data_IF_850115559834
#
_entry.id   IF_850115559834
#
_cell.length_a   1.000
_cell.length_b   1.000
_cell.length_c   1.000
_cell.angle_alpha   90.00
_cell.angle_beta   90.00
_cell.angle_gamma   90.00
#
_symmetry.space_group_name_H-M   'P 1'
#
loop_
_entity.id
_entity.type
_entity.pdbx_description
1 polymer ?
#
# COMPACT_ATOMS: atom_id res chain seq x y z
N UNK A 1 22.50 -17.75 -10.26
CA UNK A 1 21.11 -18.20 -10.12
C UNK A 1 20.75 -17.99 -8.93
N UNK A 2 19.46 -17.42 -8.38
CA UNK A 2 18.83 -17.20 -7.03
C UNK A 2 17.85 -17.79 -7.17
N UNK A 3 17.72 -18.28 -5.85
CA UNK A 3 16.62 -18.91 -5.68
C UNK A 3 15.42 -17.82 -4.68
N UNK A 4 14.40 -17.80 -4.49
CA UNK A 4 13.72 -16.33 -3.89
C UNK A 4 11.96 -16.69 -3.62
N UNK A 5 11.45 -16.77 -2.67
CA UNK A 5 10.19 -16.84 -2.49
C UNK A 5 9.44 -15.22 -3.14
N UNK A 6 7.97 -15.34 -2.53
CA UNK A 6 7.76 -14.49 -3.24
C UNK A 6 7.64 -12.90 -2.72
N UNK A 7 8.88 -12.87 -1.11
CA UNK A 7 8.94 -11.85 -0.45
C UNK A 7 10.06 -11.50 -1.15
N UNK A 8 10.65 -12.18 -2.04
CA UNK A 8 12.45 -11.69 -2.05
C UNK A 8 11.47 -10.51 -3.14
N UNK A 9 10.53 -10.45 -3.91
CA UNK A 9 9.95 -9.43 -4.85
C UNK A 9 10.03 -8.10 -4.70
N UNK A 10 10.20 -7.72 -3.39
CA UNK A 10 10.21 -6.24 -2.58
C UNK A 10 11.48 -5.02 -2.35
N UNK A 11 11.76 -4.78 -3.41
CA UNK A 11 12.49 -3.82 -3.15
C UNK A 11 14.35 -4.29 -3.98
N UNK A 12 14.01 -5.60 -4.94
CA UNK A 12 15.59 -5.78 -5.21
C UNK A 12 14.84 -5.44 -7.18
N UNK A 13 16.14 -4.30 -7.25
CA UNK A 13 16.64 -3.97 -8.70
C UNK A 13 17.65 -4.82 -9.20
N UNK A 14 17.67 -5.78 -10.19
CA UNK A 14 18.15 -6.10 -10.78
C UNK A 14 18.22 -6.07 -12.08
N UNK A 15 19.17 -5.20 -12.72
CA UNK A 15 18.38 -4.86 -14.13
C UNK A 15 18.46 -6.35 -15.38
N UNK A 16 19.58 -6.76 -14.99
CA UNK A 16 19.98 -7.88 -16.31
C UNK A 16 18.92 -9.44 -16.36
N UNK A 17 18.12 -9.28 -15.31
CA UNK A 17 17.21 -10.48 -14.99
C UNK A 17 17.46 -11.35 -16.14
N UNK A 18 17.52 -12.26 -16.77
CA UNK A 18 17.60 -13.20 -18.28
C UNK A 18 16.60 -14.23 -18.19
N UNK A 19 16.46 -14.78 -17.07
CA UNK A 19 15.74 -16.22 -16.80
C UNK A 19 14.93 -15.83 -15.68
N UNK A 20 13.25 -15.99 -15.87
CA UNK A 20 12.47 -16.12 -14.25
C UNK A 20 11.85 -17.52 -14.69
N UNK A 21 12.21 -18.80 -13.41
CA UNK A 21 11.52 -19.64 -13.82
C UNK A 21 10.52 -19.66 -12.40
N UNK A 22 9.15 -19.99 -12.37
CA UNK A 22 8.20 -20.42 -11.54
C UNK A 22 8.04 -22.01 -11.30
N UNK A 23 9.14 -22.42 -9.95
CA UNK A 23 8.85 -23.96 -9.68
C UNK A 23 7.54 -24.35 -9.49
N UNK A 24 6.87 -23.42 -8.54
CA UNK A 24 5.45 -23.32 -8.64
C UNK A 24 4.30 -22.12 -9.41
N UNK A 25 3.21 -22.95 -10.00
CA UNK A 25 2.43 -22.13 -10.36
C UNK A 25 2.23 -20.29 -9.67
N UNK A 26 2.19 -19.21 -9.96
CA UNK A 26 1.46 -18.73 -9.68
C UNK A 26 0.24 -18.26 -9.26
N UNK A 27 -0.67 -17.78 -7.93
CA UNK A 27 -1.75 -18.01 -7.52
C UNK A 27 -2.99 -17.26 -8.79
N UNK A 28 -2.33 -16.16 -9.31
CA UNK A 28 -3.08 -15.72 -9.94
C UNK A 28 -2.00 -14.87 -11.52
N UNK A 29 -2.76 -14.06 -12.81
CA UNK A 29 -2.15 -13.30 -13.65
C UNK A 29 -1.36 -12.33 -13.34
N UNK A 30 -1.93 -11.03 -12.23
CA UNK A 30 -0.91 -10.36 -11.65
C UNK A 30 0.33 -10.56 -10.69
N UNK A 31 0.11 -11.70 -10.06
CA UNK A 31 1.12 -11.87 -9.49
C UNK A 31 2.53 -12.99 -10.79
N UNK A 32 2.05 -13.10 -11.22
CA UNK A 32 2.62 -14.07 -12.76
C UNK A 32 3.31 -12.58 -13.00
N UNK A 33 2.79 -11.86 -13.42
CA UNK A 33 3.10 -10.58 -14.31
C UNK A 33 4.17 -9.63 -13.23
N UNK A 34 3.66 -9.45 -12.13
CA UNK A 34 4.49 -8.97 -11.27
C UNK A 34 6.06 -9.92 -10.83
N UNK A 35 5.93 -10.79 -10.68
CA UNK A 35 7.26 -11.86 -10.48
C UNK A 35 8.07 -11.76 -12.29
N UNK A 36 7.48 -11.98 -13.17
CA UNK A 36 7.96 -12.07 -14.83
C UNK A 36 8.39 -10.36 -14.88
N UNK A 37 7.59 -9.68 -14.43
CA UNK A 37 8.13 -8.22 -15.00
C UNK A 37 9.32 -7.17 -14.29
N UNK A 38 10.22 -8.08 -13.34
CA UNK A 38 11.47 -8.04 -12.60
C UNK A 38 12.57 -8.41 -14.01
N UNK A 39 12.22 -9.06 -14.54
CA UNK A 39 13.04 -9.48 -16.01
C UNK A 39 13.53 -8.30 -16.82
N UNK A 40 14.65 -7.90 -17.32
CA UNK A 40 14.86 -7.43 -18.50
C UNK A 40 14.83 -5.92 -18.48
N UNK A 41 15.10 -5.27 -17.17
CA UNK A 41 14.73 -3.64 -16.74
C UNK A 41 15.61 -3.09 -17.60
N UNK A 42 17.04 -3.62 -17.69
CA UNK A 42 17.89 -2.87 -18.85
C UNK A 42 17.25 -3.11 -20.35
N UNK A 43 16.01 -3.67 -20.56
CA UNK A 43 15.40 -3.60 -21.72
C UNK A 43 15.52 -4.74 -23.10
N UNK A 44 16.71 -5.69 -22.11
CA UNK A 44 17.24 -6.58 -22.74
C UNK A 44 16.27 -7.81 -23.15
N UNK A 45 16.12 -9.03 -24.14
CA UNK A 45 15.38 -9.81 -23.75
C UNK A 45 15.46 -11.23 -22.48
N UNK A 46 14.49 -11.76 -21.99
CA UNK A 46 14.30 -12.40 -20.98
C UNK A 46 13.10 -13.43 -21.33
N UNK A 47 13.56 -14.57 -20.50
CA UNK A 47 12.08 -15.35 -20.88
C UNK A 47 12.15 -16.22 -19.79
N UNK A 48 10.47 -16.26 -19.57
CA UNK A 48 9.68 -16.74 -18.41
C UNK A 48 9.19 -18.21 -18.53
N UNK A 49 9.80 -19.23 -17.50
CA UNK A 49 9.09 -20.30 -17.18
C UNK A 49 7.98 -20.56 -16.11
N UNK A 50 6.88 -21.70 -16.26
CA UNK A 50 5.90 -22.11 -15.79
C UNK A 50 5.86 -23.15 -15.49
N UNK A 51 6.74 -23.75 -14.68
CA UNK A 51 6.81 -25.43 -14.48
C UNK A 51 5.38 -25.85 -13.52
N UNK A 52 4.31 -26.29 -14.14
CA UNK A 52 2.91 -26.81 -13.21
C UNK A 52 2.69 -28.55 -13.82
N UNK A 53 1.69 -29.14 -12.99
CA UNK A 53 0.97 -30.30 -12.73
C UNK A 53 -0.26 -29.64 -12.49
N UNK A 54 -1.08 -31.04 -13.02
CA UNK A 54 -2.42 -30.65 -12.15
C UNK A 54 -1.87 -31.43 -10.60
N UNK A 55 -1.44 -31.98 -10.22
CA UNK A 55 -1.08 -31.87 -8.76
C UNK A 55 -0.23 -31.06 -7.74
N UNK A 56 0.12 -30.07 -8.84
CA UNK A 56 0.79 -28.99 -8.09
C UNK A 56 0.07 -28.23 -8.28
N UNK A 57 -1.21 -27.61 -8.78
CA UNK A 57 -2.54 -27.09 -9.20
C UNK A 57 -3.52 -27.34 -8.01
N UNK A 58 -3.64 -28.88 -7.28
CA UNK A 58 -4.33 -29.06 -6.32
C UNK A 58 -3.43 -28.69 -5.13
N UNK A 59 -2.09 -28.92 -5.09
CA UNK A 59 -1.48 -28.66 -4.02
C UNK A 59 -1.60 -26.67 -3.44
N UNK A 60 -1.51 -26.23 -4.63
CA UNK A 60 -2.07 -24.91 -4.64
C UNK A 60 -3.51 -24.49 -4.45
N UNK A 61 -3.95 -25.16 -4.55
CA UNK A 61 -5.21 -24.78 -3.94
C UNK A 61 -5.51 -25.17 -2.36
N UNK A 62 -5.25 -26.15 -2.20
CA UNK A 62 -5.47 -27.23 -0.86
C UNK A 62 -4.65 -26.63 0.38
N UNK A 63 -3.31 -26.16 0.25
CA UNK A 63 -1.88 -25.65 1.00
C UNK A 63 -2.04 -24.90 1.28
N UNK A 64 -2.08 -23.96 -0.10
CA UNK A 64 -1.88 -22.46 0.00
C UNK A 64 -3.22 -21.74 -0.19
N UNK A 65 -3.80 -21.84 -1.38
CA UNK A 65 -4.85 -20.76 -0.80
C UNK A 65 -6.29 -21.21 0.22
N UNK A 66 -6.56 -22.26 0.35
CA UNK A 66 -7.44 -22.66 1.55
C UNK A 66 -6.92 -22.72 3.00
N UNK A 67 -5.59 -22.39 3.02
CA UNK A 67 -5.06 -22.69 4.21
C UNK A 67 -4.52 -21.14 4.51
N UNK A 68 -4.55 -20.44 3.55
CA UNK A 68 -4.05 -18.92 3.75
C UNK A 68 -5.48 -18.33 4.56
N UNK A 69 -6.68 -18.80 4.50
CA UNK A 69 -7.72 -18.12 4.91
C UNK A 69 -7.91 -18.56 6.53
N UNK A 70 -8.52 -17.82 7.61
CA UNK A 70 -8.91 -18.84 8.83
C UNK A 70 -10.27 -19.38 9.01
N UNK A 71 -9.94 -19.81 10.18
CA UNK A 71 -11.72 -21.15 10.19
C UNK A 71 -12.29 -20.10 11.54
N UNK A 72 -13.24 -20.12 11.20
CA UNK A 72 -13.99 -19.67 12.36
C UNK A 72 -13.81 -19.52 14.32
N UNK A 73 -13.13 -20.85 14.51
CA UNK A 73 -12.58 -21.23 15.17
C UNK A 73 -11.74 -20.04 15.88
N UNK A 74 -11.17 -19.89 14.94
CA UNK A 74 -9.62 -19.33 15.01
C UNK A 74 -10.43 -17.37 15.51
N UNK A 75 -10.90 -17.16 14.28
CA UNK A 75 -11.40 -16.08 14.44
C UNK A 75 -11.84 -15.60 15.44
N UNK A 76 -12.91 -16.37 16.39
CA UNK A 76 -13.34 -16.41 17.75
C UNK A 76 -12.34 -16.59 19.03
N UNK A 77 -11.45 -16.94 18.64
CA UNK A 77 -10.40 -17.09 19.86
C UNK A 77 -9.73 -15.75 19.60
N UNK A 78 -9.13 -15.36 18.52
CA UNK A 78 -8.68 -14.03 18.06
C UNK A 78 -9.61 -13.04 18.55
N UNK A 79 -11.11 -12.75 18.27
CA UNK A 79 -11.64 -11.85 18.70
C UNK A 79 -11.32 -11.46 20.42
N UNK A 80 -11.77 -12.76 21.22
CA UNK A 80 -11.70 -13.11 22.51
C UNK A 80 -10.84 -12.29 23.02
N UNK A 81 -9.71 -12.97 22.35
CA UNK A 81 -7.67 -12.24 22.89
C UNK A 81 -8.10 -10.60 22.72
N UNK A 82 -8.70 -9.47 21.78
CA UNK A 82 -8.88 -8.63 21.55
C UNK A 82 -9.98 -7.83 22.22
N UNK A 83 -10.92 -8.81 22.25
CA UNK A 83 -11.93 -7.86 23.34
C UNK A 83 -12.37 -8.37 24.68
N UNK A 84 -11.02 -9.41 24.75
CA UNK A 84 -11.45 -10.17 26.37
C UNK A 84 -12.85 -9.99 27.16
N UNK A 85 -13.82 -9.99 26.03
CA UNK A 85 -15.20 -10.27 26.52
C UNK A 85 -15.74 -9.10 26.52
N UNK A 86 -15.49 -7.82 26.31
CA UNK A 86 -15.67 -6.80 26.68
C UNK A 86 -16.67 -5.73 25.32
N UNK A 87 -17.43 -5.41 25.33
CA UNK A 87 -17.68 -4.10 24.51
C UNK A 87 -17.29 -2.69 24.88
N UNK A 88 -16.27 -2.47 24.44
CA UNK A 88 -15.26 -1.48 24.89
C UNK A 88 -14.69 -0.46 23.71
N UNK A 89 -13.91 0.51 24.16
CA UNK A 89 -12.95 0.84 23.06
C UNK A 89 -12.07 0.51 24.10
N UNK A 90 -10.73 0.24 22.97
CA UNK A 90 -9.58 -0.54 23.61
C UNK A 90 -8.51 -0.10 22.68
N UNK A 91 -7.38 -0.06 23.09
CA UNK A 91 -6.08 0.21 22.73
C UNK A 91 -5.97 -1.25 22.33
N UNK A 92 -5.43 -1.48 20.97
CA UNK A 92 -5.04 -2.89 20.34
C UNK A 92 -3.23 -2.50 19.86
N UNK A 93 -2.36 -3.15 20.02
CA UNK A 93 -0.86 -3.23 19.81
C UNK A 93 -1.20 -4.34 18.82
N UNK A 94 -1.07 -4.10 18.17
CA UNK A 94 -1.24 -5.07 16.61
C UNK A 94 -0.18 -5.67 16.23
N UNK A 95 1.02 -5.18 16.34
CA UNK A 95 1.77 -5.19 15.07
C UNK A 95 3.12 -6.00 15.42
N UNK A 96 3.14 -6.81 16.64
CA UNK A 96 4.05 -7.44 17.28
C UNK A 96 3.25 -9.30 17.19
N UNK A 97 2.45 -9.02 16.86
CA UNK A 97 0.70 -10.23 16.83
C UNK A 97 0.31 -10.63 15.42
N UNK A 98 1.00 -11.34 14.40
CA UNK A 98 0.76 -11.67 13.28
C UNK A 98 -1.02 -12.54 13.42
N UNK A 99 -0.92 -13.12 14.33
CA UNK A 99 -2.92 -13.61 14.55
C UNK A 99 -3.45 -12.25 14.27
N UNK A 100 -3.32 -11.58 15.40
CA UNK A 100 -4.36 -10.73 15.41
C UNK A 100 -4.33 -9.87 13.88
N UNK A 101 -2.98 -9.50 12.93
CA UNK A 101 -2.59 -8.62 11.98
C UNK A 101 -3.63 -9.62 10.86
N UNK A 102 -4.18 -11.02 10.78
CA UNK A 102 -4.65 -12.01 10.07
C UNK A 102 -5.94 -11.74 10.17
N UNK A 103 -6.21 -11.80 11.38
CA UNK A 103 -8.09 -11.39 11.47
C UNK A 103 -8.41 -9.76 11.94
N UNK A 104 -7.78 -9.12 11.83
CA UNK A 104 -8.23 -7.76 11.81
C UNK A 104 -9.24 -7.69 10.60
N UNK A 105 -8.72 -7.61 9.60
CA UNK A 105 -9.22 -7.32 8.48
C UNK A 105 -10.44 -7.62 8.48
N UNK A 106 -10.82 -9.28 8.76
CA UNK A 106 -12.17 -9.66 9.05
C UNK A 106 -12.90 -8.89 9.67
N UNK A 107 -12.83 -8.77 10.90
CA UNK A 107 -13.62 -7.95 11.78
C UNK A 107 -13.82 -7.00 11.64
N UNK A 108 -12.52 -5.99 10.54
CA UNK A 108 -13.13 -4.94 10.00
C UNK A 108 -14.13 -4.49 9.45
N UNK A 109 -14.14 -5.09 8.33
CA UNK A 109 -14.74 -5.72 6.63
C UNK A 109 -16.22 -6.19 6.65
N UNK A 110 -16.37 -7.07 8.36
CA UNK A 110 -17.92 -7.66 9.03
C UNK A 110 -18.70 -6.61 9.87
N UNK A 111 -17.67 -5.42 10.34
CA UNK A 111 -18.63 -4.31 11.16
C UNK A 111 -17.96 -5.59 12.92
N UNK A 112 -17.56 -5.79 12.94
CA UNK A 112 -17.19 -6.46 14.06
C UNK A 112 -16.67 -5.72 15.16
N UNK A 113 -15.63 -5.03 14.90
CA UNK A 113 -14.91 -3.13 15.21
C UNK A 113 -14.90 -2.37 14.08
N UNK A 114 -14.25 -1.15 14.82
CA UNK A 114 -14.24 -0.25 14.11
C UNK A 114 -12.60 0.51 14.42
N UNK A 115 -12.29 1.29 13.72
CA UNK A 115 -10.90 1.91 14.23
C UNK A 115 -11.56 3.04 14.26
N UNK A 116 -11.26 3.79 15.43
CA UNK A 116 -11.39 5.32 15.70
C UNK A 116 -10.27 6.08 15.63
N UNK A 117 -9.07 6.14 15.63
CA UNK A 117 -7.91 6.46 15.34
C UNK A 117 -6.82 5.39 15.51
N UNK A 118 -5.63 5.81 14.68
CA UNK A 118 -4.30 5.31 14.30
C UNK A 118 -3.31 5.69 15.70
N UNK A 119 -2.56 5.10 16.72
CA UNK A 119 -1.41 6.09 17.42
C UNK A 119 -1.65 6.21 18.66
N UNK A 120 -0.83 6.31 19.36
CA UNK A 120 -0.46 6.65 20.76
C UNK A 120 -0.91 5.24 21.75
N UNK A 121 0.05 4.38 22.06
CA UNK A 121 0.40 3.70 23.31
C UNK A 121 1.23 4.36 24.54
N UNK A 122 2.65 5.05 24.57
CA UNK A 122 2.69 5.57 25.56
C UNK A 122 3.30 7.05 25.20
N UNK A 123 3.48 7.77 26.23
CA UNK A 123 3.69 9.46 26.47
C UNK A 123 4.48 9.70 27.42
N UNK A 124 5.78 10.35 26.89
CA UNK A 124 6.89 10.39 27.78
C UNK A 124 6.19 12.38 27.74
N UNK A 125 6.27 13.09 28.95
CA UNK A 125 6.16 14.13 28.82
C UNK A 125 7.58 14.89 28.61
N UNK A 126 8.17 15.88 28.39
CA UNK A 126 9.26 17.07 28.61
C UNK A 126 8.71 17.81 29.99
N UNK A 127 9.54 17.69 30.56
CA UNK A 127 9.47 18.50 31.96
C UNK A 127 8.54 19.80 32.25
N UNK A 128 8.30 20.25 31.03
CA UNK A 128 7.69 21.57 31.10
C UNK A 128 6.27 21.88 29.73
N UNK A 129 5.47 20.63 30.32
CA UNK A 129 4.14 20.67 29.33
C UNK A 129 3.86 21.91 29.54
N UNK A 130 3.47 23.06 28.41
CA UNK A 130 2.81 24.34 29.10
C UNK A 130 1.37 24.54 28.51
N UNK A 131 0.46 23.66 28.13
CA UNK A 131 -0.25 22.84 27.23
C UNK A 131 -1.32 22.62 28.72
N UNK A 132 -2.24 22.98 29.15
CA UNK A 132 -3.23 22.43 30.29
C UNK A 132 -4.05 21.33 29.91
N UNK A 133 -4.50 21.30 28.85
CA UNK A 133 -5.29 20.12 28.12
C UNK A 133 -4.54 19.13 28.17
N UNK A 134 -3.24 19.19 27.35
CA UNK A 134 -1.97 17.90 27.31
C UNK A 134 -1.91 17.66 28.75
N UNK A 135 -1.84 18.81 29.69
CA UNK A 135 -1.08 18.02 31.17
C UNK A 135 -2.41 17.13 31.77
N UNK A 136 -3.82 17.60 31.70
CA UNK A 136 -4.90 16.68 31.91
C UNK A 136 -5.13 15.19 31.31
N UNK A 137 -4.74 15.34 29.67
CA UNK A 137 -4.71 13.53 29.41
C UNK A 137 -3.56 12.91 29.97
N UNK A 138 -2.40 13.82 29.69
CA UNK A 138 -1.40 13.27 30.58
C UNK A 138 -1.17 12.59 32.07
N UNK A 139 -2.30 13.34 32.87
CA UNK A 139 -2.04 12.77 33.93
C UNK A 139 -3.13 11.93 33.89
N UNK A 140 -4.19 11.80 33.20
CA UNK A 140 -4.89 11.01 33.37
C UNK A 140 -4.44 9.73 32.53
N UNK A 141 -4.10 9.40 31.69
CA UNK A 141 -2.86 8.50 30.98
C UNK A 141 -1.76 7.55 31.83
N UNK A 142 -1.32 8.26 32.73
CA UNK A 142 -0.18 8.20 33.68
C UNK A 142 -0.60 6.76 34.71
N UNK A 143 -1.58 6.22 34.68
CA UNK A 143 -1.76 5.34 35.49
C UNK A 143 -2.85 3.94 34.49
N UNK A 144 -3.35 4.49 33.45
CA UNK A 144 -4.48 3.42 32.99
C UNK A 144 -4.71 3.77 31.17
N UNK A 145 -3.70 4.14 30.43
CA UNK A 145 -3.67 4.15 29.37
C UNK A 145 -4.55 5.14 28.94
N UNK A 146 -4.58 5.54 27.57
CA UNK A 146 -5.12 6.23 26.97
C UNK A 146 -6.58 6.75 26.87
N UNK A 147 -7.57 5.29 26.91
CA UNK A 147 -9.00 5.08 27.04
C UNK A 147 -9.74 5.98 28.28
N UNK A 148 -8.92 6.00 29.11
CA UNK A 148 -9.21 6.73 30.45
C UNK A 148 -9.16 7.96 30.41
N UNK A 149 -8.35 8.53 29.48
CA UNK A 149 -8.63 10.40 28.86
C UNK A 149 -9.63 10.41 28.26
N UNK A 150 -10.27 9.94 27.84
CA UNK A 150 -11.33 9.85 26.55
C UNK A 150 -12.83 9.92 27.91
N UNK A 151 -12.95 9.05 28.85
CA UNK A 151 -13.66 8.71 29.61
C UNK A 151 -13.65 10.20 30.99
N UNK A 152 -12.46 10.99 31.47
CA UNK A 152 -12.34 11.42 31.85
C UNK A 152 -12.23 13.42 31.66
N UNK A 153 -11.97 13.31 30.20
CA UNK A 153 -11.47 14.57 29.68
C UNK A 153 -12.91 14.82 29.01
N UNK A 154 -13.92 14.28 28.32
CA UNK A 154 -15.27 14.34 27.38
C UNK A 154 -14.56 14.30 25.87
N UNK A 155 -13.20 14.30 26.19
CA UNK A 155 -12.93 14.33 23.97
C UNK A 155 -12.98 13.13 24.05
N UNK A 156 -13.17 13.16 22.47
CA UNK A 156 -13.14 12.04 21.29
C UNK A 156 -11.81 11.14 21.38
N UNK A 157 -11.50 9.88 21.37
CA UNK A 157 -10.14 9.40 20.92
C UNK A 157 -9.39 9.76 20.08
N UNK A 158 -10.11 10.51 18.45
CA UNK A 158 -9.46 11.96 17.55
C UNK A 158 -8.76 12.84 18.23
N UNK A 159 -10.05 13.78 19.28
CA UNK A 159 -9.31 15.09 19.50
C UNK A 159 -7.90 14.87 20.60
N UNK A 160 -8.09 13.85 21.24
CA UNK A 160 -6.86 13.48 22.18
C UNK A 160 -5.79 12.94 21.20
N UNK A 161 -5.80 12.46 20.24
CA UNK A 161 -4.59 12.06 19.45
C UNK A 161 -4.08 13.61 18.79
N UNK A 162 -5.26 13.99 18.11
CA UNK A 162 -4.74 15.14 17.62
C UNK A 162 -4.25 16.17 18.36
N UNK A 163 -4.45 16.35 19.91
CA UNK A 163 -4.08 17.03 20.55
C UNK A 163 -1.97 16.74 20.94
N UNK A 164 -1.85 15.38 21.00
CA UNK A 164 -0.79 14.55 21.49
C UNK A 164 0.29 15.09 20.44
N UNK A 165 -0.44 15.04 18.95
CA UNK A 165 0.37 15.39 17.41
C UNK A 165 0.77 16.84 17.67
N UNK A 166 -0.23 17.56 17.57
CA UNK A 166 0.31 18.85 17.92
C UNK A 166 1.66 19.46 18.86
N UNK A 167 1.04 18.86 20.13
CA UNK A 167 1.80 18.61 21.13
C UNK A 167 3.30 18.33 20.85
N UNK A 168 3.64 17.28 20.36
CA UNK A 168 4.84 16.75 19.81
C UNK A 168 5.50 17.80 18.66
N UNK A 169 4.78 17.84 17.86
CA UNK A 169 5.17 19.07 16.57
C UNK A 169 5.82 20.24 17.32
N UNK A 170 5.11 20.83 18.18
CA UNK A 170 5.62 21.46 19.13
C UNK A 170 6.75 21.60 20.17
N UNK A 171 7.25 20.09 20.64
CA UNK A 171 8.54 19.83 21.27
C UNK A 171 8.20 20.02 22.83
N UNK A 172 6.36 19.64 22.77
CA UNK A 172 6.05 19.75 24.39
C UNK A 172 6.22 17.88 25.10
N UNK A 173 5.98 16.98 23.89
CA UNK A 173 6.09 15.55 24.42
C UNK A 173 7.23 15.06 23.56
N UNK A 174 7.66 13.85 24.00
CA UNK A 174 8.96 12.54 23.37
C UNK A 174 7.82 11.21 23.10
N UNK A 175 7.44 10.57 22.02
CA UNK A 175 7.71 9.31 22.16
C UNK A 175 8.52 8.04 22.31
N UNK A 176 7.62 7.01 22.98
CA UNK A 176 8.29 6.55 23.41
C UNK A 176 8.49 5.37 21.78
N UNK A 177 9.46 4.40 21.41
CA UNK A 177 9.67 3.55 20.50
C UNK A 177 8.75 3.06 20.12
N UNK A 178 7.45 2.96 18.87
CA UNK A 178 5.71 2.04 18.59
C UNK A 178 5.37 2.40 19.29
N UNK A 179 5.47 4.07 19.68
CA UNK A 179 3.90 4.98 19.61
C UNK A 179 2.95 4.60 18.68
N UNK A 180 2.76 4.55 17.52
CA UNK A 180 2.37 5.09 16.46
C UNK A 180 1.91 3.82 15.54
N UNK A 181 2.20 2.36 16.50
CA UNK A 181 1.84 1.01 16.26
C UNK A 181 0.68 0.33 17.06
N UNK A 182 -0.42 1.34 17.18
CA UNK A 182 -1.54 0.69 17.79
C UNK A 182 -2.41 1.54 17.27
N UNK A 183 -3.40 0.82 17.51
CA UNK A 183 -5.07 1.51 16.99
C UNK A 183 -5.79 1.43 18.29
N UNK A 184 -6.58 2.25 18.54
CA UNK A 184 -8.01 2.58 18.96
C UNK A 184 -9.31 1.91 18.60
N UNK A 185 -9.78 1.35 19.07
CA UNK A 185 -10.76 -0.03 18.43
C UNK A 185 -12.10 0.49 19.39
N UNK A 186 -13.27 0.57 18.36
CA UNK A 186 -14.38 0.23 19.47
C UNK A 186 -14.83 -1.28 19.24
N UNK A 187 -14.93 -1.74 20.08
CA UNK A 187 -15.55 -3.47 19.56
C UNK A 187 -17.16 -3.44 20.33
N UNK A 188 -17.94 -3.69 18.96
CA UNK A 188 -19.14 -3.68 18.71
C UNK A 188 -19.91 -4.84 19.78
N UNK A 189 -19.23 -5.85 20.15
CA UNK A 189 -19.81 -7.23 20.63
C UNK A 189 -18.71 -7.77 21.39
N UNK A 190 -19.54 -8.28 22.52
CA UNK A 190 -18.43 -8.99 23.70
C UNK A 190 -17.72 -10.51 23.18
N UNK A 191 -18.86 -11.07 22.23
CA UNK A 191 -18.54 -12.38 21.25
C UNK A 191 -18.98 -12.30 19.77
N UNK A 192 -18.45 -12.82 19.39
CA UNK A 192 -18.53 -12.81 17.48
C UNK A 192 -20.41 -13.63 17.53
N UNK A 193 -21.85 -13.17 17.30
CA UNK A 193 -22.96 -13.31 17.40
C UNK A 193 -23.10 -14.48 16.03
N UNK A 194 -23.50 -15.20 16.04
CA UNK A 194 -23.89 -16.41 15.37
C UNK A 194 -24.09 -15.92 14.09
N UNK A 195 -24.92 -14.94 14.09
CA UNK A 195 -25.49 -14.37 12.81
C UNK A 195 -23.80 -13.91 11.85
N UNK A 196 -23.66 -13.08 13.18
CA UNK A 196 -21.92 -12.72 12.17
C UNK A 196 -20.91 -13.87 12.05
N UNK A 197 -20.84 -15.24 12.23
CA UNK A 197 -20.02 -15.87 12.30
C UNK A 197 -20.56 -16.48 11.05
N UNK A 198 -22.06 -16.34 10.60
CA UNK A 198 -22.62 -16.75 9.21
C UNK A 198 -21.99 -15.88 8.04
N UNK A 199 -22.26 -14.58 8.71
CA UNK A 199 -21.73 -13.54 7.97
C UNK A 199 -20.22 -14.09 7.32
N UNK A 200 -19.39 -14.01 8.68
CA UNK A 200 -17.93 -14.33 8.24
C UNK A 200 -17.92 -16.01 7.42
N UNK A 201 -18.26 -16.57 7.75
CA UNK A 201 -17.87 -17.97 6.64
C UNK A 201 -18.31 -17.49 4.92
N UNK A 202 -19.60 -16.91 5.28
CA UNK A 202 -19.82 -16.80 3.73
C UNK A 202 -18.87 -15.24 3.56
N UNK A 203 -18.19 -14.56 3.72
CA UNK A 203 -17.34 -13.90 3.74
C UNK A 203 -15.89 -14.61 3.29
N UNK A 204 -15.67 -15.60 3.62
CA UNK A 204 -14.73 -16.27 3.40
C UNK A 204 -14.47 -17.22 2.45
N UNK A 205 -15.67 -18.23 2.20
CA UNK A 205 -15.91 -18.76 1.22
C UNK A 205 -15.84 -18.12 -0.22
N UNK A 206 -16.62 -16.68 0.21
CA UNK A 206 -16.86 -15.91 -1.33
C UNK A 206 -15.32 -15.77 -1.72
N UNK A 207 -14.04 -15.48 -0.70
CA UNK A 207 -12.47 -15.13 -0.81
C UNK A 207 -12.07 -16.18 -1.26
N UNK A 208 -11.77 -17.51 -0.95
CA UNK A 208 -11.52 -18.33 -1.23
C UNK A 208 -12.02 -18.90 -2.89
N UNK A 209 -13.18 -18.66 -2.93
CA UNK A 209 -14.27 -19.06 -4.21
C UNK A 209 -13.48 -17.95 -5.24
N UNK A 210 -13.10 -16.89 -4.91
CA UNK A 210 -12.29 -15.90 -5.83
C UNK A 210 -10.97 -15.73 -6.20
N UNK A 211 -10.19 -15.94 -5.24
CA UNK A 211 -8.77 -16.83 -5.10
C UNK A 211 -8.67 -18.00 -6.12
N UNK A 212 -9.54 -19.38 -5.95
CA UNK A 212 -9.31 -20.32 -6.75
C UNK A 212 -9.68 -19.75 -7.96
N UNK A 213 -10.68 -18.89 -8.41
CA UNK A 213 -10.72 -18.84 -9.89
C UNK A 213 -10.10 -18.16 -10.69
N UNK A 214 -9.42 -17.06 -9.97
CA UNK A 214 -7.94 -16.51 -10.42
C UNK A 214 -7.01 -17.35 -11.20
N UNK A 215 -6.38 -18.57 -9.60
CA UNK A 215 -6.24 -19.95 -10.35
C UNK A 215 -6.50 -20.27 -11.36
N UNK A 216 -7.33 -20.59 -11.70
CA UNK A 216 -7.96 -21.43 -12.66
C UNK A 216 -8.27 -20.39 -13.75
N UNK A 217 -8.42 -19.62 -13.81
CA UNK A 217 -8.21 -18.87 -15.22
C UNK A 217 -7.04 -18.63 -15.58
N UNK A 218 -5.84 -18.70 -14.68
CA UNK A 218 -4.47 -18.35 -14.75
C UNK A 218 -3.78 -19.49 -15.54
N UNK A 219 -4.50 -20.72 -15.13
CA UNK A 219 -3.86 -22.38 -15.68
C UNK A 219 -4.61 -22.21 -17.07
N UNK A 220 -6.14 -21.58 -17.17
CA UNK A 220 -6.80 -21.60 -18.53
C UNK A 220 -5.87 -20.78 -19.23
N UNK A 221 -5.23 -19.53 -19.01
CA UNK A 221 -4.39 -19.26 -19.69
C UNK A 221 -3.48 -19.79 -20.57
N UNK A 222 -2.56 -20.46 -19.40
CA UNK A 222 -1.08 -21.27 -19.91
C UNK A 222 -1.61 -22.23 -20.78
N UNK A 223 -2.64 -22.88 -20.43
CA UNK A 223 -3.15 -24.07 -21.14
C UNK A 223 -3.92 -23.92 -22.97
N UNK A 224 -4.63 -22.39 -23.12
CA UNK A 224 -4.94 -21.80 -24.42
C UNK A 224 -3.89 -21.41 -25.06
N UNK A 225 -3.02 -20.60 -24.17
CA UNK A 225 -2.17 -19.89 -25.10
C UNK A 225 -0.82 -20.64 -26.25
N UNK A 226 -1.21 -21.12 -27.09
CA UNK A 226 -0.47 -21.94 -28.00
C UNK A 226 1.04 -20.54 -28.02
N UNK A 227 1.50 -19.72 -27.97
CA UNK A 227 2.25 -19.28 -28.00
C UNK A 227 2.85 -17.71 -26.90
N UNK A 228 3.96 -17.97 -26.75
CA UNK A 228 4.73 -16.49 -25.64
C UNK A 228 4.04 -15.67 -25.90
N UNK A 229 3.63 -15.05 -27.08
CA UNK A 229 3.38 -13.96 -27.88
C UNK A 229 1.93 -13.73 -27.68
N UNK A 230 1.11 -15.10 -27.54
CA UNK A 230 -0.36 -15.20 -27.73
C UNK A 230 -0.48 -14.94 -26.01
N UNK A 231 0.06 -15.81 -25.32
CA UNK A 231 -0.11 -15.75 -23.69
C UNK A 231 0.20 -14.17 -23.30
N UNK A 232 1.32 -13.20 -23.53
CA UNK A 232 1.48 -11.75 -22.97
C UNK A 232 0.12 -11.43 -23.99
N UNK A 233 0.09 -11.58 -25.07
CA UNK A 233 -1.50 -10.56 -25.47
C UNK A 233 -3.04 -10.83 -24.54
N UNK A 234 -2.73 -11.90 -24.10
CA UNK A 234 -4.34 -12.62 -23.47
C UNK A 234 -4.09 -11.70 -21.78
N UNK A 235 -2.65 -11.83 -21.41
CA UNK A 235 -2.53 -11.33 -19.75
C UNK A 235 -2.84 -9.83 -20.10
N UNK A 236 -1.59 -9.05 -21.18
CA UNK A 236 -2.33 -7.53 -21.40
C UNK A 236 -3.75 -7.10 -21.40
N UNK A 237 -4.48 -8.15 -22.23
CA UNK A 237 -6.30 -7.79 -22.15
C UNK A 237 -6.47 -7.41 -20.70
N UNK A 238 -6.04 -9.13 -20.26
CA UNK A 238 -7.39 -9.29 -18.84
C UNK A 238 -6.72 -7.41 -18.16
N UNK A 239 -5.43 -7.50 -18.13
CA UNK A 239 -4.61 -6.87 -17.10
C UNK A 239 -5.56 -5.28 -17.53
N UNK A 240 -5.71 -4.94 -18.45
CA UNK A 240 -6.26 -4.05 -19.06
C UNK A 240 -5.10 -2.73 -19.74
N UNK A 241 -4.34 -3.35 -20.12
CA UNK A 241 -2.90 -2.74 -19.83
C UNK A 241 -2.51 -2.57 -22.13
N UNK A 242 -2.52 -1.45 -22.00
CA UNK A 242 -2.25 -1.31 -23.74
C UNK A 242 -0.42 -1.89 -23.39
N UNK A 243 0.35 -2.97 -24.77
CA UNK A 243 1.29 -3.40 -25.03
C UNK A 243 2.45 -2.94 -23.99
N UNK A 244 2.58 -1.51 -24.01
CA UNK A 244 3.63 -0.68 -23.47
C UNK A 244 3.55 -0.12 -22.26
N UNK A 245 2.69 -0.48 -21.54
CA UNK A 245 2.39 -0.12 -20.06
C UNK A 245 1.75 -1.35 -19.35
N UNK A 246 2.61 -2.01 -19.43
CA UNK A 246 1.86 -3.59 -18.81
C UNK A 246 2.82 -3.51 -17.58
N UNK A 247 3.26 -2.33 -16.53
CA UNK A 247 3.76 -2.87 -15.60
C UNK A 247 2.88 -1.22 -14.74
N UNK A 248 1.96 -1.40 -15.02
CA UNK A 248 0.99 -0.30 -14.34
C UNK A 248 -0.17 -0.67 -13.57
N UNK A 249 -0.12 -1.06 -12.43
CA UNK A 249 -0.83 -2.59 -11.57
C UNK A 249 -1.92 -1.53 -10.81
N UNK A 250 -1.27 -0.65 -10.00
CA UNK A 250 -2.31 0.30 -9.48
C UNK A 250 -3.67 1.02 -9.78
N UNK A 251 -4.69 0.80 -9.07
CA UNK A 251 -5.78 2.37 -9.71
C UNK A 251 -5.27 3.24 -8.72
N UNK A 252 -6.08 4.42 -9.29
CA UNK A 252 -6.19 5.52 -8.93
C UNK A 252 -7.34 5.54 -8.60
N UNK A 253 -7.98 6.98 -7.48
CA UNK A 253 -9.13 7.55 -7.62
C UNK A 253 -10.03 8.12 -8.62
N UNK A 254 -9.06 8.70 -9.60
CA UNK A 254 -9.44 8.95 -11.11
C UNK A 254 -9.57 7.96 -12.24
N UNK A 255 -9.53 6.73 -11.55
CA UNK A 255 -9.33 5.58 -12.72
C UNK A 255 -8.30 4.95 -13.35
N UNK A 256 -6.98 6.04 -13.49
CA UNK A 256 -5.70 5.70 -13.80
C UNK A 256 -5.25 4.85 -13.46
N UNK A 257 -3.77 3.72 -14.60
CA UNK A 257 -3.63 2.72 -13.89
C UNK A 257 -2.00 3.17 -13.66
N UNK A 258 -1.13 3.39 -12.59
CA UNK A 258 0.27 3.69 -12.07
C UNK A 258 0.91 2.50 -11.66
N UNK A 259 2.20 2.53 -11.73
CA UNK A 259 3.19 1.94 -11.48
C UNK A 259 3.49 1.33 -9.97
N UNK A 260 2.73 1.99 -9.01
CA UNK A 260 3.69 2.23 -7.73
C UNK A 260 2.32 2.68 -6.84
N UNK A 261 2.39 2.42 -5.20
CA UNK A 261 1.74 2.91 -4.61
C UNK A 261 2.05 4.13 -3.99
N UNK A 262 3.15 4.49 -4.15
CA UNK A 262 3.32 5.95 -3.68
C UNK A 262 2.64 7.01 -5.21
N UNK A 263 2.62 7.14 -6.05
CA UNK A 263 2.07 7.37 -7.26
C UNK A 263 0.75 7.10 -7.18
N UNK A 264 0.36 6.25 -6.83
CA UNK A 264 -1.62 6.23 -6.15
C UNK A 264 -1.78 7.34 -5.18
N UNK A 265 -0.69 7.40 -3.99
CA UNK A 265 -1.14 8.11 -3.03
C UNK A 265 -0.89 10.07 -4.05
N UNK A 266 -0.12 9.96 -4.34
CA UNK A 266 0.09 11.65 -5.42
C UNK A 266 -1.00 11.45 -6.18
N UNK A 267 -1.31 10.70 -7.08
CA UNK A 267 -2.29 10.32 -7.91
C UNK A 267 -4.11 10.91 -7.59
N UNK A 268 -3.94 10.17 -5.89
CA UNK A 268 -5.54 10.41 -5.62
C UNK A 268 -5.41 11.94 -4.68
N UNK A 269 -3.96 12.77 -4.47
CA UNK A 269 -4.24 13.65 -3.64
C UNK A 269 -4.32 15.22 -4.73
N UNK A 270 -3.93 14.79 -5.77
CA UNK A 270 -3.69 15.95 -6.92
C UNK A 270 -5.78 15.57 -7.55
N UNK A 271 -6.00 14.71 -7.71
CA UNK A 271 -6.99 14.12 -7.77
C UNK A 271 -8.42 14.92 -6.77
N UNK A 272 -8.36 14.66 -5.65
CA UNK A 272 -9.11 15.42 -4.83
C UNK A 272 -8.77 16.59 -4.12
N UNK A 273 -7.64 17.14 -4.71
CA UNK A 273 -7.11 19.00 -4.29
C UNK A 273 -7.82 19.31 -6.33
N UNK A 274 -8.57 19.05 -6.88
CA UNK A 274 -8.79 19.39 -7.71
C UNK A 274 -7.55 20.11 -8.97
N UNK A 275 -6.67 19.31 -9.04
CA UNK A 275 -5.29 19.27 -9.89
C UNK A 275 -5.17 18.81 -11.04
N UNK A 276 -5.53 19.02 -12.02
CA UNK A 276 -5.75 18.18 -13.42
C UNK A 276 -4.29 17.98 -13.79
N UNK A 277 -4.09 16.43 -14.02
CA UNK A 277 -2.99 15.68 -13.75
C UNK A 277 -2.58 14.69 -15.35
N UNK A 278 -2.25 14.59 -16.40
CA UNK A 278 -1.94 13.31 -16.90
C UNK A 278 -0.80 12.71 -16.73
N UNK A 279 -0.69 11.44 -16.62
CA UNK A 279 -0.23 10.41 -15.94
C UNK A 279 0.82 9.62 -17.25
N UNK A 280 1.85 10.09 -16.83
CA UNK A 280 3.45 9.35 -18.23
C UNK A 280 2.56 9.64 -19.65
N UNK A 281 2.47 11.28 -19.62
CA UNK A 281 2.36 11.81 -20.75
C UNK A 281 4.09 12.02 -21.11
N UNK A 282 4.00 11.90 -22.96
CA UNK A 282 4.99 11.77 -23.65
C UNK A 282 5.27 12.97 -23.77
N UNK A 283 6.66 13.63 -22.97
CA UNK A 283 7.14 15.35 -23.16
C UNK A 283 8.32 15.02 -24.10
N UNK A 284 7.99 15.83 -25.46
CA UNK A 284 9.18 15.84 -26.49
C UNK A 284 9.99 17.01 -26.33
N UNK A 285 11.12 16.71 -26.15
CA UNK A 285 12.45 17.22 -25.80
C UNK A 285 13.53 17.73 -27.19
N UNK A 286 13.32 17.11 -28.13
CA UNK A 286 14.26 17.16 -29.61
C UNK A 286 13.18 16.49 -30.67
N UNK A 287 13.00 16.45 -31.90
CA UNK A 287 12.06 16.48 -32.97
C UNK A 287 11.71 14.54 -33.00
N UNK A 288 12.54 14.09 -32.28
CA UNK A 288 12.07 12.32 -32.42
C UNK A 288 12.35 11.96 -31.01
N UNK A 289 12.77 12.45 -29.74
CA UNK A 289 12.87 12.17 -28.57
C UNK A 289 12.27 12.93 -27.81
N UNK A 290 11.82 12.07 -26.71
CA UNK A 290 10.94 11.92 -25.62
C UNK A 290 11.38 11.56 -23.99
N UNK A 291 10.29 12.01 -23.32
CA UNK A 291 10.73 11.25 -21.89
C UNK A 291 8.99 11.06 -21.35
N UNK A 292 8.64 10.18 -19.92
CA UNK A 292 7.95 10.05 -19.90
C UNK A 292 7.82 10.65 -18.30
N UNK A 293 7.34 12.03 -18.12
CA UNK A 293 7.27 12.27 -16.43
C UNK A 293 6.61 11.53 -15.77
N UNK A 294 6.36 11.00 -14.44
CA UNK A 294 5.21 10.36 -13.60
C UNK A 294 4.39 11.07 -13.98
N UNK A 295 3.99 12.36 -13.48
CA UNK A 295 2.99 13.25 -13.80
C UNK A 295 2.98 14.44 -14.22
N UNK A 296 2.40 15.23 -15.22
CA UNK A 296 2.09 16.31 -16.15
C UNK A 296 0.77 16.77 -15.68
N UNK A 297 1.08 18.59 -14.85
CA UNK A 297 0.34 18.96 -14.63
C UNK A 297 0.26 20.60 -15.01
N UNK A 298 -0.97 20.62 -15.44
CA UNK A 298 -1.15 21.74 -16.41
C UNK A 298 -1.93 23.04 -15.81
N UNK A 299 -1.02 23.80 -15.64
CA UNK A 299 -1.19 25.56 -14.66
C UNK A 299 -2.45 25.93 -15.63
N UNK A 300 -3.06 27.22 -14.82
CA UNK A 300 -4.18 28.12 -15.24
C UNK A 300 -3.54 28.76 -15.98
N UNK A 301 -1.89 29.25 -15.88
CA UNK A 301 -1.41 29.89 -17.11
C UNK A 301 -0.93 29.49 -18.42
N UNK A 302 -1.38 28.11 -18.36
CA UNK A 302 -1.30 27.09 -19.65
C UNK A 302 0.26 26.70 -19.71
N UNK A 303 1.26 27.04 -18.83
CA UNK A 303 2.36 26.36 -18.33
C UNK A 303 1.97 24.84 -17.89
N UNK A 304 3.29 24.23 -18.29
CA UNK A 304 3.08 22.35 -17.46
C UNK A 304 4.37 22.14 -16.62
N UNK A 305 4.21 21.57 -15.03
CA UNK A 305 4.65 21.21 -14.44
C UNK A 305 4.48 19.75 -14.73
N UNK A 306 6.32 19.19 -14.14
CA UNK A 306 5.97 18.21 -14.67
C UNK A 306 6.87 17.45 -12.76
N UNK A 307 6.35 16.38 -12.62
CA UNK A 307 6.60 15.79 -11.39
C UNK A 307 6.70 14.60 -11.62
N UNK A 308 7.90 14.29 -10.49
CA UNK A 308 8.85 13.46 -10.57
C UNK A 308 8.64 12.31 -9.42
N UNK A 309 7.99 11.22 -9.03
CA UNK A 309 8.38 10.66 -7.84
C UNK A 309 9.93 9.62 -7.98
N UNK A 310 10.91 9.57 -7.37
CA UNK A 310 12.03 8.78 -7.09
C UNK A 310 11.99 7.15 -6.02
N UNK A 311 11.62 6.66 -6.26
CA UNK A 311 11.49 5.58 -5.61
C UNK A 311 12.40 4.87 -5.66
N UNK A 312 13.92 5.01 -6.29
CA UNK A 312 14.69 3.97 -6.17
C UNK A 312 16.07 4.55 -5.76
N UNK A 313 16.20 5.95 -5.26
CA UNK A 313 17.34 6.34 -4.72
C UNK A 313 18.61 5.87 -3.90
N UNK A 314 19.80 5.46 -4.53
CA UNK A 314 20.49 4.85 -3.65
C UNK A 314 20.75 3.65 -4.69
N UNK A 315 20.09 3.65 -5.62
CA UNK A 315 20.81 2.19 -6.61
C UNK A 315 21.25 2.86 -7.91
N UNK A 316 22.75 2.32 -8.24
CA UNK A 316 23.72 3.09 -8.91
C UNK A 316 22.99 3.26 -10.14
N UNK A 317 22.17 1.71 -10.96
CA UNK A 317 21.65 2.21 -12.36
C UNK A 317 20.60 3.15 -12.76
N UNK A 318 19.84 3.06 -11.49
CA UNK A 318 18.64 4.36 -11.06
C UNK A 318 19.13 5.95 -11.54
N UNK A 319 20.13 5.80 -10.07
CA UNK A 319 20.46 7.21 -10.10
C UNK A 319 21.35 8.05 -11.00
N UNK A 320 21.86 6.95 -12.05
CA UNK A 320 22.36 6.98 -13.42
C UNK A 320 21.38 7.66 -14.10
N UNK A 321 20.17 6.70 -14.65
CA UNK A 321 19.48 7.09 -15.71
C UNK A 321 18.50 8.60 -15.16
N UNK A 322 18.59 8.73 -13.48
CA UNK A 322 17.76 9.78 -13.06
C UNK A 322 18.66 10.84 -13.58
N UNK A 323 20.11 11.33 -13.48
CA UNK A 323 20.99 12.33 -13.52
C UNK A 323 20.92 12.49 -15.00
N UNK A 324 20.59 11.37 -15.79
CA UNK A 324 20.71 11.63 -17.61
C UNK A 324 19.41 12.77 -17.53
N UNK A 325 18.10 12.19 -16.85
CA UNK A 325 17.10 12.56 -16.97
C UNK A 325 16.66 14.15 -16.48
N UNK A 326 17.32 14.16 -15.41
CA UNK A 326 17.29 15.65 -14.95
C UNK A 326 18.35 16.51 -15.48
N UNK A 327 19.43 15.91 -16.18
CA UNK A 327 20.05 16.70 -17.16
C UNK A 327 18.73 17.84 -18.21
N UNK A 328 18.42 16.57 -18.99
CA UNK A 328 17.14 17.21 -19.63
C UNK A 328 15.94 17.74 -19.28
N UNK A 329 15.49 17.72 -17.84
CA UNK A 329 14.66 18.74 -17.37
C UNK A 329 15.72 20.12 -17.08
N UNK A 330 16.68 19.63 -17.06
CA UNK A 330 17.56 21.63 -16.58
C UNK A 330 17.77 22.22 -17.82
N UNK A 331 18.09 21.19 -18.91
CA UNK A 331 18.32 22.30 -20.17
C UNK A 331 16.70 22.90 -21.34
N UNK A 332 15.92 21.92 -21.16
CA UNK A 332 14.80 21.99 -21.51
C UNK A 332 13.35 22.81 -21.09
N UNK A 333 13.58 22.57 -19.76
CA UNK A 333 12.06 22.59 -19.00
C UNK A 333 12.73 23.53 -17.81
N UNK A 334 14.03 24.41 -17.50
CA UNK A 334 14.31 24.22 -16.61
C UNK A 334 12.97 25.13 -15.88
N UNK A 335 12.81 25.42 -14.51
CA UNK A 335 11.75 25.58 -13.28
C UNK A 335 10.35 25.15 -13.27
N UNK A 336 10.22 23.66 -14.09
CA UNK A 336 9.07 22.98 -14.46
C UNK A 336 9.03 21.74 -13.79
N UNK A 337 9.97 21.58 -13.31
CA UNK A 337 10.13 20.23 -12.57
C UNK A 337 10.40 20.41 -10.69
N UNK A 338 9.31 19.22 -10.31
CA UNK A 338 8.93 19.14 -8.89
C UNK A 338 9.38 17.64 -8.92
N UNK A 339 10.00 17.50 -7.81
CA UNK A 339 10.44 16.33 -7.30
C UNK A 339 10.33 15.74 -5.77
N UNK A 340 9.38 14.58 -6.01
CA UNK A 340 9.54 13.90 -4.52
C UNK A 340 10.56 12.15 -3.95
N UNK A 341 10.42 12.02 -3.12
CA UNK A 341 11.40 11.15 -2.91
C UNK A 341 10.52 9.76 -1.88
N UNK A 342 10.46 8.67 -2.69
CA UNK A 342 10.07 7.47 -1.31
C UNK A 342 10.84 7.92 0.05
N UNK A 343 9.90 7.26 1.20
CA UNK A 343 9.84 8.03 2.33
C UNK A 343 9.09 7.77 3.06
N UNK A 344 9.02 7.72 4.65
CA UNK A 344 7.88 7.78 5.65
C UNK A 344 6.78 8.62 5.35
N UNK A 345 7.66 9.53 5.07
CA UNK A 345 6.10 10.45 4.86
C UNK A 345 5.79 11.12 2.90
N UNK A 346 5.35 10.30 2.61
CA UNK A 346 5.10 10.90 0.78
C UNK A 346 3.76 11.63 0.94
N UNK A 347 3.09 11.54 1.24
CA UNK A 347 1.88 12.55 1.34
C UNK A 347 1.82 13.28 2.05
N UNK A 348 2.88 13.99 2.72
CA UNK A 348 3.31 15.08 3.48
C UNK A 348 4.02 15.70 2.32
N UNK A 349 4.77 15.18 1.83
CA UNK A 349 5.84 15.55 0.52
C UNK A 349 4.77 16.36 -0.66
N UNK A 350 4.10 15.23 -1.09
CA UNK A 350 2.75 15.66 -2.03
C UNK A 350 2.19 16.47 -1.63
N UNK A 351 1.52 16.85 -0.45
CA UNK A 351 1.21 18.21 -0.14
C UNK A 351 1.46 19.27 -0.14
N UNK A 352 3.03 19.39 0.22
CA UNK A 352 3.41 20.37 0.20
C UNK A 352 3.84 20.84 -1.40
N UNK A 353 4.05 20.14 -2.68
CA UNK A 353 4.31 20.36 -3.72
C UNK A 353 2.79 20.73 -4.01
N UNK A 354 1.49 20.43 -3.87
CA UNK A 354 0.58 20.44 -4.63
C UNK A 354 0.32 22.14 -4.07
N UNK A 355 0.44 22.18 -2.39
CA UNK A 355 0.08 23.73 -2.00
C UNK A 355 1.07 24.63 -2.73
N UNK A 356 2.50 24.33 -3.26
CA UNK A 356 3.39 25.61 -3.91
C UNK A 356 2.35 25.29 -5.15
N UNK A 357 1.95 24.51 -6.04
CA UNK A 357 1.36 24.38 -6.99
C UNK A 357 0.43 25.44 -7.06
N UNK A 358 -0.38 25.71 -6.38
CA UNK A 358 -1.76 26.54 -5.76
C UNK A 358 -1.52 27.69 -6.02
N UNK A 359 -0.45 28.20 -5.28
CA UNK A 359 0.29 29.52 -5.37
C UNK A 359 0.80 30.09 -6.00
N UNK A 360 1.36 29.89 -7.30
CA UNK A 360 1.80 29.93 -8.72
C UNK A 360 0.64 30.38 -9.81
#
# INVERSE_FOLDING_TARGET
MIFATNAFGMGIDIPDIRVVIHFMIPESVEQYYQEVGRAARDKGAANAYVLYTNKNIQVKKTHFIDKSFPEIEDLEKCFTKITGNQKNLKTLQYYDDEEIQKCLTYFLDNGLISIECKGISNLKPLDNIQNNELKEVYESTKTKGLIQSISKTGKTAREIVDLVYSSLINGEIEFTKNFDKCLIIDTKYEYIPDEKKSELQKYIDERKKYKNNLLDYFVYLLNEGNDSIQLHQEIGKYLGVPKHKLNRIYSTSKGDKVRSKSEVIIANMLYEQGVEYEYEKKLFYDKDKWMEPDFTIKMEDGKEIYWEHLGMIGVESYDKRWKEKLEIYRTHFAGQLEVTYEGVNISDSARNVIKKLKTI
#
